data_IF_305318736531
#
_entry.id   IF_305318736531
#
_cell.length_a   1.000
_cell.length_b   1.000
_cell.length_c   1.000
_cell.angle_alpha   90.00
_cell.angle_beta   90.00
_cell.angle_gamma   90.00
#
_symmetry.space_group_name_H-M   'P 1'
#
loop_
_entity.id
_entity.type
_entity.pdbx_description
1 polymer ?
#
# COMPACT_ATOMS: atom_id res chain seq x y z
N UNK A 1 -1.73 -25.85 -24.27
CA UNK A 1 -1.48 -26.12 -22.85
C UNK A 1 -1.91 -23.92 -22.49
N UNK A 2 -2.29 -24.13 -22.10
CA UNK A 2 -3.61 -22.18 -22.04
C UNK A 2 -2.51 -22.01 -21.17
N UNK A 3 -1.64 -20.97 -21.13
CA UNK A 3 -1.48 -20.30 -19.80
C UNK A 3 -2.27 -19.23 -19.26
N UNK A 4 -3.22 -19.41 -18.34
CA UNK A 4 -3.95 -18.92 -18.10
C UNK A 4 -3.03 -17.31 -17.83
N UNK A 5 -3.91 -16.45 -18.19
CA UNK A 5 -3.17 -14.83 -18.18
C UNK A 5 -3.05 -14.84 -16.80
N UNK A 6 -1.85 -13.79 -16.38
CA UNK A 6 -1.78 -13.58 -15.03
C UNK A 6 -2.34 -12.85 -14.49
N UNK A 7 -3.13 -12.05 -15.04
CA UNK A 7 -4.23 -11.20 -14.46
C UNK A 7 -5.37 -11.20 -15.51
N UNK A 8 -6.80 -11.39 -14.65
CA UNK A 8 -8.21 -10.84 -15.61
C UNK A 8 -8.33 -9.56 -16.22
N UNK A 9 -7.12 -8.79 -15.96
CA UNK A 9 -7.22 -7.06 -17.21
C UNK A 9 -5.82 -6.91 -17.01
N UNK A 10 -5.24 -7.66 -18.39
CA UNK A 10 -2.84 -7.19 -18.60
C UNK A 10 -3.22 -6.15 -18.54
N UNK A 11 -4.14 -5.44 -19.58
CA UNK A 11 -3.96 -3.93 -19.99
C UNK A 11 -4.04 -3.17 -18.96
N UNK A 12 -5.00 -3.11 -18.11
CA UNK A 12 -5.16 -2.44 -16.86
C UNK A 12 -3.86 -2.51 -15.62
N UNK A 13 -4.36 -1.22 -15.21
CA UNK A 13 -3.69 -0.92 -13.63
C UNK A 13 -4.26 -0.64 -12.17
N UNK A 14 -3.91 -1.30 -11.35
CA UNK A 14 -3.72 -0.37 -10.07
C UNK A 14 -3.04 0.82 -9.41
N UNK A 15 -3.35 1.44 -9.01
CA UNK A 15 -2.71 2.39 -8.61
C UNK A 15 -2.23 2.47 -6.87
N UNK A 16 -1.60 2.19 -6.09
CA UNK A 16 -1.91 2.54 -4.76
C UNK A 16 -1.10 3.33 -4.37
N UNK A 17 -1.78 4.42 -4.11
CA UNK A 17 -0.80 5.54 -3.53
C UNK A 17 -0.79 5.62 -2.36
N UNK A 18 0.58 5.67 -1.32
CA UNK A 18 1.26 5.44 0.13
C UNK A 18 1.88 6.77 0.58
N UNK A 19 1.60 7.04 1.23
CA UNK A 19 3.24 7.74 2.15
C UNK A 19 4.32 7.10 3.17
N UNK A 20 4.88 7.30 3.03
CA UNK A 20 5.95 6.40 4.04
C UNK A 20 5.64 6.56 5.90
N UNK A 21 5.60 5.55 6.07
CA UNK A 21 4.25 5.59 7.45
C UNK A 21 5.37 5.64 8.83
N UNK A 22 5.90 7.20 8.80
CA UNK A 22 6.44 8.01 10.01
C UNK A 22 5.52 8.68 10.83
N UNK A 23 5.30 8.48 12.32
CA UNK A 23 4.86 8.33 13.22
C UNK A 23 4.46 10.08 13.21
N UNK A 24 3.24 11.05 13.49
CA UNK A 24 2.69 12.07 13.08
C UNK A 24 2.86 12.50 12.11
N UNK A 25 3.17 11.92 10.64
CA UNK A 25 3.26 12.29 9.10
C UNK A 25 2.07 11.52 8.46
N UNK A 26 1.69 10.84 9.02
CA UNK A 26 0.74 9.94 8.40
C UNK A 26 -0.86 9.50 9.69
N UNK A 27 -2.34 9.86 8.60
CA UNK A 27 -3.18 9.26 9.76
C UNK A 27 -3.64 10.39 10.97
N UNK A 28 -2.95 12.05 10.59
CA UNK A 28 -2.89 12.94 11.75
C UNK A 28 -4.57 12.52 12.46
N UNK A 29 -5.97 12.84 12.24
CA UNK A 29 -7.18 12.45 12.06
C UNK A 29 -6.79 11.45 13.31
N UNK A 30 -6.82 9.78 12.78
CA UNK A 30 -6.49 9.45 14.21
C UNK A 30 -5.30 9.39 14.83
N UNK A 31 -4.62 10.05 14.47
CA UNK A 31 -3.20 9.93 15.60
C UNK A 31 -3.68 11.14 16.95
N UNK A 32 -4.48 12.20 16.36
CA UNK A 32 -5.13 12.67 17.76
C UNK A 32 -5.79 12.02 18.70
N UNK A 33 -5.83 10.56 18.14
CA UNK A 33 -7.14 9.82 19.21
C UNK A 33 -6.26 8.46 19.81
N UNK A 34 -5.69 8.71 19.52
CA UNK A 34 -4.76 7.47 19.32
C UNK A 34 -3.34 7.18 19.57
N UNK A 35 -2.36 8.74 19.23
CA UNK A 35 -1.14 8.50 19.75
C UNK A 35 -0.94 8.51 18.12
N UNK A 36 0.77 9.26 17.65
CA UNK A 36 1.53 9.47 16.61
C UNK A 36 2.09 7.71 16.41
N UNK A 37 2.70 6.85 17.36
CA UNK A 37 3.46 5.77 17.41
C UNK A 37 1.92 4.57 16.69
N UNK A 38 0.80 4.73 17.14
CA UNK A 38 -0.01 3.96 16.70
C UNK A 38 -0.51 4.06 15.56
N UNK A 39 -0.96 5.54 15.47
CA UNK A 39 -1.51 5.63 14.17
C UNK A 39 -0.44 5.15 13.02
N UNK A 40 0.85 5.20 13.07
CA UNK A 40 1.32 4.86 12.13
C UNK A 40 1.73 3.34 12.32
N UNK A 41 2.10 2.84 13.40
CA UNK A 41 1.55 0.66 13.08
C UNK A 41 0.40 0.19 12.61
N UNK A 42 -1.02 0.94 12.72
CA UNK A 42 -2.00 0.81 11.97
C UNK A 42 -1.92 1.05 10.64
N UNK A 43 -1.56 2.20 10.68
CA UNK A 43 -1.07 2.28 8.94
C UNK A 43 -0.46 1.71 8.26
N UNK A 44 0.87 1.26 9.03
CA UNK A 44 1.67 0.16 8.33
C UNK A 44 0.83 -1.08 7.82
N UNK A 45 0.01 -1.61 9.09
CA UNK A 45 -0.48 -3.04 8.71
C UNK A 45 -1.90 -2.57 8.07
N UNK A 46 -2.57 -1.56 7.61
CA UNK A 46 -3.08 -1.62 6.33
C UNK A 46 -2.76 -1.27 4.97
N UNK A 47 -1.66 -0.37 5.11
CA UNK A 47 -1.02 -0.64 3.60
C UNK A 47 -0.65 -1.90 3.49
N UNK A 48 0.06 -2.97 3.89
CA UNK A 48 0.56 -4.29 4.14
C UNK A 48 -0.89 -4.85 2.97
N UNK A 49 -2.00 -5.06 4.20
CA UNK A 49 -2.89 -5.57 3.81
C UNK A 49 -3.72 -5.20 2.79
N UNK A 50 -3.70 -4.29 2.03
CA UNK A 50 -4.30 -3.59 1.01
C UNK A 50 -3.03 -4.05 -0.26
N UNK A 51 -2.08 -4.37 -0.23
CA UNK A 51 -1.21 -4.50 -1.39
C UNK A 51 -1.22 -5.48 -1.13
N UNK A 52 -1.24 -6.68 -0.44
CA UNK A 52 -1.56 -8.00 -0.24
C UNK A 52 -2.54 -8.75 -1.03
N UNK A 53 -3.88 -7.81 -0.56
CA UNK A 53 -4.98 -8.00 -1.13
C UNK A 53 -5.25 -7.86 -2.48
N UNK A 54 -4.61 -6.81 -3.35
CA UNK A 54 -4.68 -6.16 -4.63
C UNK A 54 -3.79 -7.41 -5.30
N UNK A 55 -2.88 -7.66 -4.88
CA UNK A 55 -2.11 -8.84 -5.33
C UNK A 55 -3.05 -9.96 -5.71
N UNK A 56 -3.27 -10.38 -4.51
CA UNK A 56 -3.65 -11.99 -4.70
C UNK A 56 -5.24 -11.83 -5.25
N UNK A 57 -5.34 -10.59 -5.76
CA UNK A 57 -7.16 -10.83 -6.57
C UNK A 57 -6.74 -10.74 -7.80
N UNK A 58 -5.18 -10.50 -8.62
CA UNK A 58 -4.91 -10.99 -10.08
C UNK A 58 -5.91 -10.40 -11.08
N UNK A 59 -6.39 -9.15 -10.45
CA UNK A 59 -7.14 -8.22 -11.53
C UNK A 59 -6.33 -7.47 -12.22
N UNK A 60 -5.16 -6.72 -11.82
CA UNK A 60 -4.27 -6.33 -13.03
C UNK A 60 -2.77 -6.13 -12.18
N UNK A 61 -1.87 -5.98 -12.86
CA UNK A 61 -0.90 -5.46 -12.19
C UNK A 61 -1.06 -4.09 -11.61
N UNK A 62 -0.69 -4.48 -10.13
CA UNK A 62 -0.26 -3.43 -8.79
C UNK A 62 1.11 -2.40 -8.88
N UNK A 63 0.78 -1.39 -8.89
CA UNK A 63 2.28 -0.40 -8.67
C UNK A 63 1.50 0.47 -7.33
N UNK A 64 2.90 0.43 -6.53
CA UNK A 64 3.08 1.03 -5.32
C UNK A 64 3.63 2.51 -5.79
N UNK A 65 2.93 3.50 -5.37
CA UNK A 65 3.20 4.99 -5.79
C UNK A 65 3.66 5.65 -4.48
N UNK A 66 4.63 6.04 -4.01
CA UNK A 66 4.67 6.50 -2.82
C UNK A 66 5.71 7.96 -2.79
N UNK A 67 5.20 8.62 -1.39
CA UNK A 67 5.83 9.88 -1.29
C UNK A 67 6.34 9.87 0.43
N UNK A 68 7.75 10.30 0.88
CA UNK A 68 8.11 11.63 0.21
C UNK A 68 9.40 10.38 -1.39
N UNK A 69 9.64 9.47 -0.91
CA UNK A 69 10.50 8.69 -1.97
C UNK A 69 10.51 7.30 -1.56
N UNK A 70 10.88 6.51 -2.83
CA UNK A 70 10.65 4.84 -3.10
C UNK A 70 11.54 4.79 -2.19
N UNK A 71 12.95 5.16 -2.04
CA UNK A 71 13.75 4.52 -1.03
C UNK A 71 13.84 4.55 0.78
N UNK A 72 12.48 5.04 1.55
CA UNK A 72 12.12 4.80 2.47
C UNK A 72 11.99 3.29 2.78
N UNK A 73 12.78 3.12 4.00
CA UNK A 73 13.39 1.46 4.50
C UNK A 73 11.98 0.62 4.95
N UNK A 74 10.71 1.24 4.81
CA UNK A 74 9.67 0.68 4.72
C UNK A 74 8.77 0.23 3.56
N UNK A 75 9.37 0.80 2.46
CA UNK A 75 9.26 0.07 0.94
C UNK A 75 10.43 -0.45 0.71
N UNK A 76 11.50 -0.55 0.97
CA UNK A 76 12.68 -1.16 0.12
C UNK A 76 12.43 -2.79 0.43
#
# INVERSE_FOLDING_TARGET
MDLEAPYRYPEGRILVFARAPVAGRVKTRLAAVVGTGRAAALYRSWLRTTVERAVTARLAPVELWTTPAVGHPYFA
#
